data_IF_287407255708
#
_entry.id   IF_287407255708
#
_cell.length_a   1.000
_cell.length_b   1.000
_cell.length_c   1.000
_cell.angle_alpha   90.00
_cell.angle_beta   90.00
_cell.angle_gamma   90.00
#
_symmetry.space_group_name_H-M   'P 1'
#
loop_
_entity.id
_entity.type
_entity.pdbx_description
1 polymer ?
#
# COMPACT_ATOMS: atom_id res chain seq x y z
N UNK A 1 -18.98 -14.90 -2.99
CA UNK A 1 -18.48 -14.10 -1.62
C UNK A 1 -17.70 -15.28 -1.27
N UNK A 2 -16.64 -15.03 -1.28
CA UNK A 2 -14.92 -15.99 -0.68
C UNK A 2 -15.15 -16.27 0.43
N UNK A 3 -15.62 -17.37 1.03
CA UNK A 3 -15.37 -17.64 2.79
C UNK A 3 -13.91 -17.54 2.88
N UNK A 4 -13.55 -16.35 3.63
CA UNK A 4 -12.02 -15.90 4.65
C UNK A 4 -11.79 -17.19 5.24
N UNK A 5 -11.14 -18.45 5.12
CA UNK A 5 -10.95 -19.39 5.90
C UNK A 5 -10.17 -18.96 6.82
N UNK A 6 -10.09 -18.83 8.10
CA UNK A 6 -9.75 -18.58 9.04
C UNK A 6 -8.41 -19.85 9.45
N UNK A 7 -7.43 -19.22 8.94
CA UNK A 7 -6.19 -20.11 8.98
C UNK A 7 -5.74 -19.37 10.42
N UNK A 8 -5.71 -20.96 11.31
CA UNK A 8 -4.71 -20.38 12.44
C UNK A 8 -3.00 -20.71 12.61
N UNK A 9 -2.85 -18.97 12.40
CA UNK A 9 -1.24 -18.77 12.81
C UNK A 9 -0.32 -18.84 14.22
N UNK A 10 0.53 -19.08 13.97
CA UNK A 10 1.55 -19.18 15.31
C UNK A 10 1.79 -17.31 15.53
N UNK A 11 1.36 -16.81 16.51
CA UNK A 11 1.98 -15.39 16.93
C UNK A 11 3.15 -15.08 16.67
N UNK A 12 4.68 -16.21 16.83
CA UNK A 12 5.56 -16.14 17.47
C UNK A 12 6.17 -16.00 16.01
N UNK A 13 5.93 -17.15 15.04
CA UNK A 13 6.83 -17.20 13.98
C UNK A 13 5.47 -16.84 12.35
N UNK A 14 4.63 -17.06 12.66
CA UNK A 14 3.89 -17.16 11.67
C UNK A 14 3.15 -18.01 10.99
N UNK A 15 3.59 -19.23 11.46
CA UNK A 15 3.47 -20.53 10.73
C UNK A 15 2.23 -20.56 10.36
N UNK A 16 1.18 -20.62 9.61
CA UNK A 16 0.25 -21.27 9.22
C UNK A 16 -0.19 -23.06 9.75
N UNK A 17 -1.40 -23.18 10.86
CA UNK A 17 -1.33 -24.33 11.08
C UNK A 17 -2.48 -25.00 10.44
N UNK A 18 -2.43 -26.09 10.34
CA UNK A 18 -4.05 -26.40 10.38
C UNK A 18 -4.86 -26.54 11.17
N UNK A 19 -6.58 -26.57 10.85
CA UNK A 19 -7.62 -26.63 11.83
C UNK A 19 -6.95 -27.83 12.84
N UNK A 20 -6.92 -29.23 12.45
CA UNK A 20 -7.08 -29.91 13.29
C UNK A 20 -5.13 -30.16 13.90
N UNK A 21 -4.31 -29.08 14.05
CA UNK A 21 -3.42 -29.10 14.34
C UNK A 21 -3.94 -27.79 15.72
N UNK A 22 -5.27 -26.78 16.02
CA UNK A 22 -5.44 -26.51 17.22
C UNK A 22 -5.67 -26.93 18.57
N UNK A 23 -5.63 -28.41 18.59
CA UNK A 23 -5.92 -29.22 19.49
C UNK A 23 -4.11 -28.78 20.67
N UNK A 24 -4.61 -28.44 22.06
CA UNK A 24 -3.90 -28.57 22.76
C UNK A 24 -2.69 -29.24 22.96
N UNK A 25 -2.66 -30.74 22.44
CA UNK A 25 -1.49 -31.34 22.59
C UNK A 25 -0.17 -30.66 21.50
N UNK A 26 -1.06 -30.21 20.02
CA UNK A 26 -0.04 -30.19 18.76
C UNK A 26 0.35 -28.64 19.28
N UNK A 27 -0.54 -27.67 19.49
CA UNK A 27 0.31 -26.31 19.76
C UNK A 27 1.70 -26.38 20.76
N UNK A 28 1.35 -26.75 21.86
CA UNK A 28 2.24 -27.31 23.38
C UNK A 28 3.29 -28.26 22.45
N UNK A 29 3.34 -29.10 21.37
CA UNK A 29 4.01 -29.66 20.99
C UNK A 29 5.29 -28.98 19.32
N UNK A 30 3.93 -27.77 19.19
CA UNK A 30 4.48 -26.56 18.28
C UNK A 30 5.50 -26.03 19.38
N UNK A 31 5.18 -24.90 20.16
CA UNK A 31 5.54 -23.90 21.18
C UNK A 31 6.76 -24.97 21.65
N UNK A 32 7.20 -25.95 22.42
CA UNK A 32 7.78 -26.78 22.63
C UNK A 32 9.44 -26.91 21.71
N UNK A 33 9.08 -27.52 20.44
CA UNK A 33 9.68 -28.18 19.11
C UNK A 33 10.39 -26.85 19.02
N UNK A 34 9.72 -25.45 18.48
CA UNK A 34 10.09 -24.73 17.43
C UNK A 34 10.28 -23.57 18.32
N UNK A 35 10.22 -23.38 19.70
CA UNK A 35 10.44 -22.19 20.45
C UNK A 35 10.32 -22.57 21.96
N UNK A 36 11.63 -23.63 21.94
CA UNK A 36 11.65 -24.15 23.25
C UNK A 36 12.36 -22.88 24.37
N UNK A 37 12.83 -22.15 23.97
CA UNK A 37 12.74 -20.86 24.71
C UNK A 37 11.74 -20.40 25.37
N UNK A 38 10.63 -20.11 24.71
CA UNK A 38 9.47 -19.39 24.95
C UNK A 38 8.27 -19.98 25.64
N UNK A 39 8.74 -21.77 26.01
CA UNK A 39 8.11 -22.51 26.35
C UNK A 39 7.67 -22.53 28.02
N UNK A 40 8.24 -21.45 28.42
CA UNK A 40 8.28 -21.31 29.64
C UNK A 40 7.36 -20.14 29.88
N UNK A 41 6.95 -19.74 29.18
CA UNK A 41 6.18 -18.05 29.22
C UNK A 41 4.70 -17.79 29.25
N UNK A 42 4.11 -17.60 30.19
CA UNK A 42 2.70 -17.43 30.09
C UNK A 42 1.89 -16.78 29.12
N UNK A 43 0.53 -16.82 29.07
CA UNK A 43 -0.65 -16.24 28.33
C UNK A 43 0.31 -14.57 28.13
N UNK A 44 0.08 -14.27 29.22
CA UNK A 44 0.13 -12.77 29.33
C UNK A 44 1.47 -12.10 28.05
N UNK A 45 2.46 -13.23 27.81
CA UNK A 45 3.35 -12.54 27.14
C UNK A 45 2.80 -13.02 25.74
N UNK A 46 1.83 -13.91 25.30
CA UNK A 46 1.70 -14.20 23.62
C UNK A 46 0.17 -13.32 23.66
N UNK A 47 -0.14 -12.69 24.61
CA UNK A 47 -1.13 -11.94 24.28
C UNK A 47 -0.19 -10.58 23.73
N UNK A 48 0.29 -10.15 24.97
CA UNK A 48 1.50 -9.04 24.36
C UNK A 48 1.88 -9.01 22.82
N UNK A 49 2.63 -10.11 22.28
CA UNK A 49 3.30 -10.18 21.52
C UNK A 49 2.40 -10.45 20.22
N UNK A 50 0.78 -10.73 20.18
CA UNK A 50 -0.17 -10.52 19.40
C UNK A 50 -0.26 -9.19 19.30
N UNK A 51 -0.79 -8.34 20.38
CA UNK A 51 -1.32 -7.01 20.18
C UNK A 51 -0.08 -6.37 19.38
N UNK A 52 1.29 -6.62 19.67
CA UNK A 52 2.11 -5.50 19.12
C UNK A 52 2.58 -6.00 18.03
N UNK A 53 1.64 -7.44 17.37
CA UNK A 53 1.77 -7.45 16.07
C UNK A 53 0.36 -7.13 15.44
N UNK A 54 -0.71 -6.96 15.82
CA UNK A 54 -1.78 -6.12 14.92
C UNK A 54 -1.61 -4.78 15.49
N UNK A 55 -0.80 -4.03 16.18
CA UNK A 55 -0.28 -2.60 15.50
C UNK A 55 0.90 -2.60 14.92
N UNK A 56 2.13 -3.33 14.55
CA UNK A 56 2.72 -3.29 13.70
C UNK A 56 1.96 -3.32 12.39
N UNK A 57 1.11 -4.47 11.99
CA UNK A 57 0.52 -5.01 10.92
C UNK A 57 -0.26 -3.17 10.57
N UNK A 58 -1.05 -2.59 12.09
CA UNK A 58 -2.01 -1.39 11.63
C UNK A 58 -0.97 -0.23 10.73
N UNK A 59 -0.03 -0.42 11.58
CA UNK A 59 0.77 0.94 11.37
C UNK A 59 1.80 1.02 9.61
N UNK A 60 1.65 -0.67 9.36
CA UNK A 60 2.48 -0.72 8.12
C UNK A 60 0.91 -0.57 6.83
N UNK A 61 -0.50 -1.17 7.40
CA UNK A 61 -1.35 -1.17 6.13
C UNK A 61 -1.60 0.26 5.77
N UNK A 62 -1.31 1.47 7.13
CA UNK A 62 -1.52 2.94 7.17
C UNK A 62 -1.28 3.26 6.26
N UNK A 63 0.03 3.01 6.19
CA UNK A 63 1.41 3.22 5.47
C UNK A 63 1.06 3.13 4.07
N UNK A 64 1.08 1.95 3.53
CA UNK A 64 0.88 1.34 2.41
C UNK A 64 -0.29 2.18 1.49
N UNK A 65 -1.31 2.47 2.09
CA UNK A 65 -2.59 2.76 1.95
C UNK A 65 -2.20 4.61 1.40
N UNK A 66 -1.68 5.08 2.15
CA UNK A 66 -0.94 6.34 2.11
C UNK A 66 -0.14 6.73 1.37
N UNK A 67 1.02 5.53 0.24
CA UNK A 67 1.20 5.22 -0.33
C UNK A 67 1.02 5.25 -1.80
N UNK A 68 -0.06 4.26 -1.59
CA UNK A 68 -1.14 4.07 -2.67
C UNK A 68 -1.81 5.61 -3.36
N UNK A 69 -2.66 5.98 -2.49
CA UNK A 69 -3.44 7.52 -2.43
C UNK A 69 -2.41 8.53 -3.07
N UNK A 70 -1.70 9.04 -2.93
CA UNK A 70 0.08 9.43 -3.47
C UNK A 70 0.45 9.28 -4.43
N UNK A 71 0.14 7.90 -4.60
CA UNK A 71 0.76 7.13 -5.98
C UNK A 71 -0.62 7.97 -6.92
N UNK A 72 -1.62 7.71 -6.40
CA UNK A 72 -2.87 7.82 -7.83
C UNK A 72 -3.13 9.42 -7.76
N UNK A 73 -2.80 10.14 -6.69
CA UNK A 73 -2.78 12.01 -6.82
C UNK A 73 -1.96 12.20 -7.74
N UNK A 74 -0.64 11.64 -7.94
CA UNK A 74 0.76 12.24 -8.74
C UNK A 74 0.25 11.84 -10.11
N UNK A 75 -0.42 10.56 -10.36
CA UNK A 75 -0.99 10.42 -11.92
C UNK A 75 -2.32 11.39 -12.12
N UNK A 76 -2.97 11.88 -11.66
CA UNK A 76 -4.33 12.54 -11.60
C UNK A 76 -3.20 13.78 -11.70
N UNK A 77 -2.62 14.74 -11.39
CA UNK A 77 -1.65 16.25 -11.94
C UNK A 77 -0.88 15.50 -12.65
N UNK A 78 -0.57 14.95 -13.14
CA UNK A 78 0.37 14.27 -14.13
C UNK A 78 -0.21 14.73 -15.27
N UNK A 79 -1.60 13.97 -15.69
CA UNK A 79 -2.98 13.72 -16.26
C UNK A 79 -3.26 15.37 -16.93
N UNK A 80 -3.29 15.87 -15.56
CA UNK A 80 -3.48 17.27 -16.15
C UNK A 80 -2.67 18.38 -16.45
N UNK A 81 -1.35 18.35 -16.10
CA UNK A 81 -0.19 18.81 -16.96
C UNK A 81 -0.31 18.44 -18.35
N UNK A 82 -0.35 17.19 -18.94
CA UNK A 82 -0.31 16.73 -20.15
C UNK A 82 -1.46 17.42 -20.72
N UNK A 83 -2.61 17.40 -20.54
CA UNK A 83 -4.08 17.50 -21.12
C UNK A 83 -3.80 19.40 -21.45
N UNK A 84 -3.91 20.18 -20.55
CA UNK A 84 -3.34 21.89 -20.72
C UNK A 84 -2.36 21.88 -21.17
N UNK A 85 -1.53 20.90 -21.64
CA UNK A 85 0.19 21.22 -22.43
C UNK A 85 1.04 22.20 -21.24
N UNK A 86 1.16 21.95 -20.30
CA UNK A 86 2.24 22.51 -19.16
C UNK A 86 3.26 21.60 -19.10
N UNK A 87 4.20 22.43 -18.49
CA UNK A 87 5.84 22.02 -18.53
C UNK A 87 5.71 21.12 -16.97
N UNK A 88 6.19 20.11 -17.59
CA UNK A 88 6.27 19.20 -16.01
C UNK A 88 6.46 20.06 -14.54
N UNK A 89 7.51 20.68 -14.71
CA UNK A 89 8.06 21.57 -13.43
C UNK A 89 7.63 22.34 -12.63
N UNK A 90 6.14 22.82 -13.44
CA UNK A 90 5.03 23.08 -12.99
C UNK A 90 4.54 22.83 -11.65
N UNK A 91 4.42 21.04 -11.36
CA UNK A 91 3.85 20.62 -10.41
C UNK A 91 4.80 20.53 -9.46
N UNK A 92 6.10 20.15 -9.09
CA UNK A 92 6.82 20.87 -8.48
C UNK A 92 7.25 21.93 -7.94
N UNK A 93 7.07 23.54 -9.27
CA UNK A 93 7.75 24.92 -8.42
C UNK A 93 6.24 25.50 -8.03
N UNK A 94 5.30 25.16 -8.33
CA UNK A 94 3.95 25.57 -8.23
C UNK A 94 2.55 25.13 -7.19
N UNK A 95 2.68 24.09 -7.88
CA UNK A 95 1.36 22.87 -7.14
C UNK A 95 1.68 22.45 -6.13
N UNK A 96 2.55 21.61 -5.88
CA UNK A 96 3.16 21.17 -4.16
C UNK A 96 3.26 22.40 -3.57
N UNK A 97 3.64 23.30 -3.58
CA UNK A 97 3.76 24.82 -2.59
C UNK A 97 2.77 25.15 -2.52
N UNK A 98 1.61 25.34 -3.53
CA UNK A 98 0.35 25.94 -2.92
C UNK A 98 -0.38 24.87 -2.31
N UNK A 99 -0.62 23.66 -2.54
CA UNK A 99 -1.62 22.53 -1.95
C UNK A 99 -0.85 22.63 -0.61
N UNK A 100 0.00 22.32 -0.45
CA UNK A 100 0.89 22.75 1.04
C UNK A 100 0.55 23.62 2.14
N UNK A 101 0.67 25.07 1.36
CA UNK A 101 0.09 26.27 2.23
C UNK A 101 -1.71 26.10 2.14
N UNK A 102 -2.42 25.65 1.30
CA UNK A 102 -3.37 25.69 1.32
C UNK A 102 -3.86 24.65 2.53
N UNK A 103 -3.19 23.39 3.00
CA UNK A 103 -3.66 22.27 3.92
C UNK A 103 -3.35 22.64 4.87
N UNK A 104 -2.03 23.38 4.71
CA UNK A 104 -1.60 24.04 6.31
C UNK A 104 -2.29 25.04 6.61
N UNK A 105 -3.10 25.94 6.29
CA UNK A 105 -3.84 26.85 6.43
C UNK A 105 -5.25 26.14 6.63
N UNK A 106 -5.50 25.83 6.04
CA UNK A 106 -6.96 25.43 6.02
C UNK A 106 -7.34 24.20 7.16
N UNK A 107 -6.62 23.07 6.77
CA UNK A 107 -6.83 21.73 7.76
C UNK A 107 -5.66 21.57 9.30
N UNK A 108 -4.39 22.30 8.75
CA UNK A 108 -3.32 22.02 9.62
C UNK A 108 -2.37 21.67 9.75
N UNK A 109 -1.09 21.46 10.31
CA UNK A 109 0.02 21.26 9.98
C UNK A 109 0.39 19.99 10.00
N UNK A 110 -0.53 19.24 10.53
CA UNK A 110 -0.27 17.54 10.23
C UNK A 110 -0.65 16.87 8.60
N UNK A 111 -1.59 17.60 8.30
CA UNK A 111 -2.05 17.41 6.91
C UNK A 111 -0.91 17.70 6.02
N UNK A 112 -0.29 18.51 5.94
CA UNK A 112 1.17 19.31 4.98
C UNK A 112 2.00 17.90 4.65
N UNK A 113 2.29 17.43 5.73
CA UNK A 113 2.89 16.41 5.96
C UNK A 113 2.94 15.07 4.67
N UNK A 114 1.17 14.87 4.73
CA UNK A 114 0.62 13.35 3.69
C UNK A 114 1.28 13.81 2.31
N UNK A 115 0.58 15.71 2.47
CA UNK A 115 0.69 16.11 1.40
C UNK A 115 2.31 16.33 0.56
N UNK A 116 3.33 16.52 0.94
CA UNK A 116 4.90 15.91 0.88
C UNK A 116 5.18 14.77 0.50
N UNK A 117 4.04 13.79 0.70
CA UNK A 117 4.44 12.28 0.12
C UNK A 117 4.22 12.16 -1.12
N UNK A 118 3.22 13.00 -2.12
CA UNK A 118 2.61 13.22 -3.62
C UNK A 118 4.25 13.35 -4.07
N UNK A 119 4.41 12.42 -4.93
CA UNK A 119 5.66 12.34 -5.37
C UNK A 119 5.52 13.42 -7.10
N UNK A 120 5.59 14.48 -6.66
CA UNK A 120 5.19 15.80 -8.01
C UNK A 120 6.92 16.28 -8.54
N UNK A 121 7.71 15.28 -8.61
CA UNK A 121 9.26 16.20 -8.91
C UNK A 121 8.87 16.22 -10.39
N UNK A 122 9.48 17.40 -11.16
CA UNK A 122 9.86 17.38 -12.79
C UNK A 122 10.05 15.78 -13.25
N UNK A 123 10.77 15.12 -12.67
CA UNK A 123 10.86 14.23 -13.46
C UNK A 123 10.14 12.76 -13.00
N UNK A 124 9.44 12.53 -12.09
CA UNK A 124 8.16 11.86 -11.60
C UNK A 124 6.91 12.27 -12.71
N UNK A 125 6.79 13.31 -12.60
CA UNK A 125 5.67 13.94 -13.81
C UNK A 125 5.76 13.33 -15.20
N UNK A 126 7.35 14.19 -15.74
CA UNK A 126 7.79 13.40 -17.31
C UNK A 126 7.56 12.38 -17.32
N UNK A 127 7.77 11.08 -15.97
CA UNK A 127 7.97 9.58 -16.42
C UNK A 127 6.57 9.33 -16.57
N UNK A 128 5.54 9.97 -15.48
CA UNK A 128 4.25 9.60 -15.46
C UNK A 128 3.69 9.76 -16.58
N UNK A 129 3.62 11.03 -17.39
CA UNK A 129 2.69 11.10 -18.73
C UNK A 129 3.40 10.02 -19.86
N UNK A 130 4.65 10.18 -20.10
CA UNK A 130 4.99 8.96 -20.48
C UNK A 130 4.76 7.35 -20.40
N UNK A 131 4.61 6.76 -19.00
CA UNK A 131 4.25 5.59 -18.62
C UNK A 131 2.42 5.58 -19.30
N UNK A 132 1.59 6.68 -18.91
CA UNK A 132 0.28 6.83 -19.41
C UNK A 132 0.37 6.69 -21.00
N UNK A 133 0.88 7.58 -21.66
CA UNK A 133 1.19 7.79 -22.85
C UNK A 133 1.01 6.08 -23.52
N UNK A 134 2.14 5.66 -22.66
CA UNK A 134 2.93 3.95 -23.86
C UNK A 134 1.33 3.10 -23.22
N UNK A 135 0.68 3.49 -22.31
CA UNK A 135 -0.45 2.09 -21.64
C UNK A 135 -1.28 2.51 -22.78
N UNK A 136 -1.91 3.97 -22.99
CA UNK A 136 -2.76 4.48 -23.94
C UNK A 136 -2.21 3.38 -25.26
N UNK A 137 -0.98 3.32 -25.63
CA UNK A 137 -1.29 3.15 -26.74
C UNK A 137 -1.14 1.76 -27.33
N UNK A 138 -0.35 0.82 -26.01
CA UNK A 138 -0.60 -0.57 -25.29
C UNK A 138 -2.34 -0.98 -25.63
N UNK A 139 -3.07 -0.09 -25.08
CA UNK A 139 -4.61 -0.89 -24.83
C UNK A 139 -5.37 -0.59 -25.89
N UNK A 140 -4.83 0.66 -27.09
CA UNK A 140 -5.54 0.84 -28.24
C UNK A 140 -4.95 -0.38 -29.06
N UNK A 141 -3.85 -0.53 -29.10
CA UNK A 141 -3.07 -1.89 -29.92
C UNK A 141 -3.95 -2.68 -29.89
N UNK A 142 -4.02 -3.46 -28.32
CA UNK A 142 -4.96 -4.59 -28.31
C UNK A 142 -6.30 -4.34 -28.39
N UNK A 143 -7.17 -3.60 -28.29
CA UNK A 143 -8.72 -3.32 -28.75
C UNK A 143 -8.49 -3.51 -29.65
N UNK A 144 -7.62 -2.69 -31.17
CA UNK A 144 -7.55 -3.39 -32.70
C UNK A 144 -7.10 -4.35 -33.04
N UNK A 145 -6.62 -5.40 -32.55
CA UNK A 145 -5.75 -6.99 -32.18
C UNK A 145 -7.05 -7.29 -32.19
N UNK A 146 -8.00 -6.84 -31.35
CA UNK A 146 -8.99 -8.41 -30.90
C UNK A 146 -10.77 -7.89 -31.85
N UNK A 147 -10.33 -6.77 -32.52
CA UNK A 147 -11.68 -6.06 -33.35
C UNK A 147 -11.53 -7.06 -34.58
N UNK A 148 -12.76 -7.31 -34.69
CA UNK A 148 -12.70 -8.20 -36.46
C UNK A 148 -13.07 -7.14 -37.62
N UNK A 149 -11.66 -6.65 -38.07
CA UNK A 149 -12.23 -5.15 -38.84
C UNK A 149 -12.86 -6.05 -40.07
N UNK A 150 -13.51 -6.41 -40.19
CA UNK A 150 -14.41 -6.82 -41.84
C UNK A 150 -13.96 -6.05 -42.66
N UNK A 151 -13.18 -7.07 -43.30
CA UNK A 151 -12.38 -6.50 -44.49
C UNK A 151 -13.23 -7.11 -45.88
#
# INVERSE_FOLDING_TARGET
MENDIVVPECVICGFKLSNSAMVPSKLQRHLVTNHPSLSTKDKSYFERSLSSKIKQVKVFEKQVCVFEKAQVASYEIAELIAVNLKPHNLAEEIILPACRKIVKTMIGGSADIDICKIPLSNDTIHRRIKDMSENIEQNTAKSLANSNFAL
#
